data_IF_279701378905
#
_entry.id   IF_279701378905
#
_cell.length_a   1.000
_cell.length_b   1.000
_cell.length_c   1.000
_cell.angle_alpha   90.00
_cell.angle_beta   90.00
_cell.angle_gamma   90.00
#
_symmetry.space_group_name_H-M   'P 1'
#
loop_
_entity.id
_entity.type
_entity.pdbx_description
1 polymer ?
#
# COMPACT_ATOMS: atom_id res chain seq x y z
N UNK A 1 7.90 -19.44 8.26
CA UNK A 1 8.40 -18.97 6.65
C UNK A 1 7.27 -19.18 5.91
N UNK A 2 7.29 -17.80 5.11
CA UNK A 2 6.57 -17.00 4.02
C UNK A 2 6.00 -18.32 3.18
N UNK A 3 4.76 -19.24 2.92
CA UNK A 3 4.76 -19.70 1.59
C UNK A 3 4.20 -19.06 0.23
N UNK A 4 4.39 -19.30 -0.57
CA UNK A 4 4.06 -18.85 -1.89
C UNK A 4 2.74 -18.73 -1.88
N UNK A 5 2.12 -19.25 -1.43
CA UNK A 5 0.14 -18.57 -1.29
C UNK A 5 0.34 -17.56 -0.83
N UNK A 6 1.33 -17.46 1.02
CA UNK A 6 1.07 -16.24 1.33
C UNK A 6 1.73 -15.32 0.69
N UNK A 7 2.56 -15.21 -0.05
CA UNK A 7 2.99 -14.00 -0.92
C UNK A 7 2.29 -13.26 -1.61
N UNK A 8 1.34 -14.52 -2.34
CA UNK A 8 0.87 -14.08 -3.41
C UNK A 8 -0.30 -13.10 -2.95
N UNK A 9 -1.20 -14.32 -1.96
CA UNK A 9 -2.54 -13.66 -1.34
C UNK A 9 -2.12 -11.62 -0.92
N UNK A 10 -0.98 -11.76 -0.29
CA UNK A 10 -0.42 -10.49 0.21
C UNK A 10 -0.33 -9.49 -0.69
N UNK A 11 0.31 -9.62 -1.83
CA UNK A 11 0.34 -9.28 -3.16
C UNK A 11 -0.79 -8.53 -3.66
N UNK A 12 -2.09 -9.44 -3.87
CA UNK A 12 -3.12 -8.99 -4.30
C UNK A 12 -3.88 -8.12 -2.99
N UNK A 13 -3.76 -8.44 -1.75
CA UNK A 13 -4.14 -6.94 -1.09
C UNK A 13 -3.41 -6.15 -1.17
N UNK A 14 -2.18 -6.31 -1.54
CA UNK A 14 -1.47 -4.82 -1.85
C UNK A 14 -1.98 -3.97 -2.60
N UNK A 15 -2.11 -4.57 -3.72
CA UNK A 15 -2.93 -3.92 -5.31
C UNK A 15 -4.32 -3.64 -4.99
N UNK A 16 -5.03 -4.24 -3.85
CA UNK A 16 -6.53 -3.74 -3.82
C UNK A 16 -6.14 -2.27 -2.72
N UNK A 17 -5.39 -2.29 -1.91
CA UNK A 17 -4.80 -1.15 -1.67
C UNK A 17 -4.78 0.10 -1.67
N UNK A 18 -3.66 -0.19 -3.29
CA UNK A 18 -3.15 0.78 -3.98
C UNK A 18 -4.33 1.28 -4.87
N UNK A 19 -5.38 0.49 -5.30
CA UNK A 19 -6.26 0.93 -6.27
C UNK A 19 -7.27 1.60 -5.65
N UNK A 20 -7.26 1.59 -4.30
CA UNK A 20 -8.28 2.21 -3.53
C UNK A 20 -7.12 3.32 -3.30
N UNK A 21 -6.88 3.52 -2.80
CA UNK A 21 -5.82 4.54 -2.52
C UNK A 21 -5.82 5.59 -3.59
N UNK A 22 -5.64 4.95 -4.86
CA UNK A 22 -5.41 5.64 -6.52
C UNK A 22 -6.84 6.72 -6.35
N UNK A 23 -7.88 5.56 -6.30
CA UNK A 23 -9.33 6.36 -6.50
C UNK A 23 -9.57 7.30 -5.05
N UNK A 24 -9.41 7.24 -4.11
CA UNK A 24 -9.27 8.37 -3.21
C UNK A 24 -8.43 9.70 -3.29
N UNK A 25 -7.01 9.38 -4.15
CA UNK A 25 -6.60 10.46 -4.10
C UNK A 25 -6.62 10.86 -5.62
N UNK A 26 -7.39 10.64 -6.12
CA UNK A 26 -7.66 11.57 -7.51
C UNK A 26 -9.02 12.20 -7.46
N UNK A 27 -10.14 11.84 -6.59
CA UNK A 27 -11.10 12.12 -5.74
C UNK A 27 -10.98 13.58 -5.03
N UNK A 28 -10.24 13.21 -4.02
CA UNK A 28 -9.78 14.41 -3.09
C UNK A 28 -8.77 14.82 -4.04
N UNK A 29 -7.97 15.16 -5.26
CA UNK A 29 -7.23 15.64 -5.39
C UNK A 29 -8.66 16.78 -6.41
N UNK A 30 -9.58 15.93 -7.11
CA UNK A 30 -10.51 17.08 -8.10
C UNK A 30 -11.60 17.43 -6.81
N UNK A 31 -11.68 17.42 -5.85
CA UNK A 31 -12.84 17.80 -4.75
C UNK A 31 -12.33 18.74 -3.95
N UNK A 32 -11.06 18.78 -3.62
CA UNK A 32 -10.16 19.34 -2.59
C UNK A 32 -10.82 18.71 -1.02
N UNK A 33 -10.93 17.43 -1.19
CA UNK A 33 -11.61 16.63 0.29
C UNK A 33 -10.42 16.00 0.87
N UNK A 34 -9.40 16.43 1.43
CA UNK A 34 -8.55 15.99 1.93
C UNK A 34 -8.43 15.13 3.00
N UNK A 35 -9.23 15.66 3.71
CA UNK A 35 -9.91 15.22 5.42
C UNK A 35 -11.22 13.94 5.54
N UNK A 36 -11.71 13.95 4.14
CA UNK A 36 -12.79 13.19 3.80
C UNK A 36 -11.96 11.85 4.75
N UNK A 37 -13.18 11.03 5.19
CA UNK A 37 -13.04 9.86 6.13
C UNK A 37 -12.35 8.53 5.23
N UNK A 38 -12.83 8.19 4.06
CA UNK A 38 -11.98 7.52 2.76
C UNK A 38 -11.62 7.74 2.76
N UNK A 39 -10.30 9.03 2.08
CA UNK A 39 -9.57 9.13 1.85
C UNK A 39 -8.58 8.96 3.23
N UNK A 40 -8.59 9.13 4.86
CA UNK A 40 -8.08 8.67 5.49
C UNK A 40 -7.80 7.49 5.10
N UNK A 41 -8.91 6.45 5.30
CA UNK A 41 -8.98 4.83 5.54
C UNK A 41 -8.28 4.55 4.20
N UNK A 42 -8.04 5.22 3.54
CA UNK A 42 -7.19 4.45 2.29
C UNK A 42 -5.49 4.53 2.77
N UNK A 43 -5.36 5.88 3.39
CA UNK A 43 -4.26 6.30 3.77
C UNK A 43 -3.91 4.88 4.84
N UNK A 44 -4.73 4.47 6.00
CA UNK A 44 -4.35 4.08 6.60
C UNK A 44 -4.30 2.34 6.13
N UNK A 45 -4.91 1.74 5.20
CA UNK A 45 -4.65 0.69 4.45
C UNK A 45 -3.27 0.59 3.79
N UNK A 46 -2.75 1.45 2.99
CA UNK A 46 -1.33 1.49 2.80
C UNK A 46 -0.37 1.28 3.75
N UNK A 47 -0.63 2.22 4.76
CA UNK A 47 0.06 2.26 6.48
C UNK A 47 0.45 0.79 6.70
N UNK A 48 -1.19 0.17 6.80
CA UNK A 48 -1.30 -1.35 7.20
C UNK A 48 -0.53 -2.64 6.50
N UNK A 49 -0.52 -2.23 5.21
CA UNK A 49 0.16 -2.46 4.02
C UNK A 49 1.28 -2.87 4.14
N UNK A 50 2.38 -1.84 4.57
CA UNK A 50 3.60 -1.50 4.80
C UNK A 50 3.85 -2.03 6.35
N UNK A 51 3.51 -2.29 7.05
CA UNK A 51 3.63 -2.80 8.04
C UNK A 51 3.56 -4.38 8.37
N UNK A 52 2.57 -5.03 7.14
CA UNK A 52 3.11 -5.97 7.29
C UNK A 52 4.01 -6.79 5.88
N UNK A 53 3.97 -5.63 5.63
CA UNK A 53 4.90 -6.13 4.57
C UNK A 53 6.58 -6.19 5.10
N UNK A 54 6.30 -5.58 6.46
CA UNK A 54 8.15 -5.89 7.33
C UNK A 54 8.18 -7.28 7.21
N UNK A 55 7.04 -7.17 8.05
CA UNK A 55 6.93 -9.21 8.67
C UNK A 55 7.11 -9.87 7.84
N UNK A 56 5.83 -9.75 6.77
CA UNK A 56 6.38 -11.27 5.27
C UNK A 56 7.52 -10.92 4.95
N UNK A 57 8.54 -10.09 4.59
CA UNK A 57 9.84 -10.10 4.41
C UNK A 57 10.96 -10.59 4.91
N UNK A 58 10.42 -10.33 6.11
CA UNK A 58 11.61 -10.94 7.03
C UNK A 58 11.78 -12.33 7.18
N UNK A 59 10.58 -13.29 6.65
CA UNK A 59 9.91 -14.92 6.58
C UNK A 59 10.58 -15.38 5.38
N UNK A 60 10.76 -14.73 4.22
CA UNK A 60 10.57 -14.37 3.02
C UNK A 60 11.88 -14.73 2.38
N UNK A 61 11.92 -15.62 1.35
CA UNK A 61 13.29 -15.95 0.70
C UNK A 61 13.75 -14.81 -0.66
N UNK A 62 14.78 -15.18 -1.57
CA UNK A 62 15.62 -14.03 -1.61
C UNK A 62 14.66 -13.73 -3.19
N UNK A 63 13.91 -14.62 -3.77
CA UNK A 63 12.90 -14.55 -4.99
C UNK A 63 11.82 -13.99 -4.21
N UNK A 64 11.05 -13.97 -3.20
CA UNK A 64 9.67 -13.88 -3.13
C UNK A 64 10.02 -12.31 -2.23
N UNK A 65 11.31 -11.80 -1.58
CA UNK A 65 11.95 -10.34 -1.32
C UNK A 65 11.92 -9.42 -2.35
N UNK A 66 12.33 -9.96 -3.98
CA UNK A 66 12.37 -9.41 -4.62
C UNK A 66 10.75 -8.69 -4.85
N UNK A 67 10.08 -9.88 -5.07
CA UNK A 67 9.02 -9.13 -5.41
C UNK A 67 7.98 -8.61 -4.36
N UNK A 68 8.09 -8.93 -3.09
CA UNK A 68 7.71 -7.79 -2.34
C UNK A 68 8.10 -6.44 -2.06
N UNK A 69 9.66 -6.23 -2.30
CA UNK A 69 10.69 -5.15 -2.45
C UNK A 69 10.08 -3.66 -3.66
N UNK A 70 9.56 -4.80 -4.71
CA UNK A 70 8.55 -3.87 -5.79
C UNK A 70 7.69 -3.12 -5.39
N UNK A 71 6.14 -3.87 -4.79
CA UNK A 71 5.69 -3.60 -3.84
C UNK A 71 5.69 -2.61 -3.15
N UNK A 72 6.27 -2.74 -2.62
CA UNK A 72 6.87 -1.94 -1.05
C UNK A 72 7.28 -0.95 -1.63
N UNK A 73 7.74 -0.52 -3.32
CA UNK A 73 7.92 0.69 -3.68
C UNK A 73 7.14 1.29 -3.98
N UNK A 74 5.80 0.55 -4.51
CA UNK A 74 4.40 0.89 -5.00
C UNK A 74 4.11 2.01 -4.06
N UNK A 75 3.87 1.12 -3.03
CA UNK A 75 3.01 1.72 -1.60
C UNK A 75 3.87 2.82 -0.57
N UNK A 76 5.50 2.87 -0.51
CA UNK A 76 5.86 4.17 -0.73
C UNK A 76 5.49 5.25 -1.41
N UNK A 77 5.12 4.96 -2.33
CA UNK A 77 4.99 6.13 -3.68
C UNK A 77 4.03 6.69 -3.03
N UNK A 78 3.10 5.98 -3.63
CA UNK A 78 1.53 6.18 -2.85
C UNK A 78 1.18 6.89 -1.73
N UNK A 79 1.70 6.77 -0.39
CA UNK A 79 1.83 7.02 0.95
C UNK A 79 2.87 8.65 0.65
N UNK A 80 3.69 8.57 -0.08
CA UNK A 80 4.25 10.04 -0.35
C UNK A 80 3.10 10.92 -1.21
N UNK A 81 2.73 10.52 -2.29
CA UNK A 81 2.02 11.38 -3.12
C UNK A 81 0.24 11.69 -2.03
N UNK A 82 0.18 10.97 -1.23
CA UNK A 82 -1.10 10.51 -0.40
C UNK A 82 -1.02 12.08 1.23
N UNK A 83 0.65 11.95 1.47
CA UNK A 83 1.12 12.79 2.56
C UNK A 83 1.01 14.08 1.69
N UNK A 84 2.02 14.34 0.74
CA UNK A 84 1.94 15.97 -0.13
C UNK A 84 0.90 16.44 -0.20
N UNK A 85 -0.16 15.52 -0.89
CA UNK A 85 -1.31 16.13 -1.03
C UNK A 85 -2.01 16.81 -0.02
N UNK A 86 -1.94 16.77 1.27
CA UNK A 86 -2.67 17.10 2.60
C UNK A 86 -1.94 18.60 2.97
N UNK A 87 -0.56 18.64 2.25
CA UNK A 87 0.07 20.17 2.30
C UNK A 87 0.43 20.86 1.10
#
# INVERSE_FOLDING_TARGET
MATRQSVDHFLEQCEGALRFAEFEFNEASRQEHYEDEEFQNSQRYIEEALTDMERLYASSNAQQRDMLARMQQQLNGMKNEMVLLRH
#
